data_IF_973472413062
#
_entry.id   IF_973472413062
#
_cell.length_a   1.000
_cell.length_b   1.000
_cell.length_c   1.000
_cell.angle_alpha   90.00
_cell.angle_beta   90.00
_cell.angle_gamma   90.00
#
_symmetry.space_group_name_H-M   'P 1'
#
loop_
_entity.id
_entity.type
_entity.pdbx_description
1 polymer ?
#
# COMPACT_ATOMS: atom_id res chain seq x y z
N UNK A 1 13.14 4.19 -7.26
CA UNK A 1 13.83 2.57 -7.30
C UNK A 1 13.84 1.90 -6.18
N UNK A 2 13.62 0.45 -5.75
CA UNK A 2 13.50 -0.54 -5.53
C UNK A 2 14.92 -1.31 -4.79
N UNK A 3 15.73 -0.66 -4.80
CA UNK A 3 17.25 -0.64 -4.87
C UNK A 3 17.89 -0.76 -3.61
N UNK A 4 16.71 0.07 -2.73
CA UNK A 4 17.60 0.19 -0.66
C UNK A 4 15.95 -0.42 -0.20
N UNK A 5 16.26 -1.86 -0.07
CA UNK A 5 15.08 -2.73 1.25
C UNK A 5 14.52 -1.71 1.84
N UNK A 6 15.64 -1.03 2.98
CA UNK A 6 14.93 -0.31 4.25
C UNK A 6 14.19 0.69 3.69
N UNK A 7 14.24 1.46 2.71
CA UNK A 7 13.23 2.45 2.04
C UNK A 7 12.26 2.21 1.51
N UNK A 8 12.13 0.77 0.68
CA UNK A 8 10.96 -0.18 0.64
C UNK A 8 10.21 -0.63 1.67
N UNK A 9 11.20 -1.04 2.55
CA UNK A 9 10.15 -1.76 3.90
C UNK A 9 9.46 -0.06 4.34
N UNK A 10 10.12 0.74 4.82
CA UNK A 10 9.47 2.02 5.31
C UNK A 10 7.98 2.30 4.35
N UNK A 11 8.24 2.36 3.22
CA UNK A 11 7.07 2.76 2.17
C UNK A 11 6.02 1.75 2.24
N UNK A 12 6.19 0.33 2.44
CA UNK A 12 5.37 -0.43 2.58
C UNK A 12 4.40 -0.30 3.61
N UNK A 13 5.14 -0.11 4.72
CA UNK A 13 4.70 -0.21 5.73
C UNK A 13 4.05 1.24 6.14
N UNK A 14 4.13 2.18 5.31
CA UNK A 14 3.42 3.71 5.23
C UNK A 14 2.28 3.20 4.51
N UNK A 15 2.30 2.39 3.51
CA UNK A 15 1.09 2.22 2.97
C UNK A 15 0.40 1.45 3.51
N UNK A 16 0.45 0.42 3.51
CA UNK A 16 -0.47 -0.65 4.82
C UNK A 16 -0.92 0.01 6.31
N UNK A 17 -0.64 0.96 6.39
CA UNK A 17 -0.83 2.09 7.97
C UNK A 17 -2.26 3.04 7.03
N UNK A 18 -1.97 3.36 5.63
CA UNK A 18 -2.52 4.28 4.89
C UNK A 18 -3.68 3.70 5.01
N UNK A 19 -3.93 2.39 3.73
CA UNK A 19 -4.97 1.62 3.18
C UNK A 19 -4.90 0.79 3.94
N UNK A 20 -4.49 -0.39 4.55
CA UNK A 20 -4.69 -1.98 4.65
C UNK A 20 -5.82 -2.72 4.80
N UNK A 21 -6.52 -1.57 5.96
CA UNK A 21 -7.76 -1.54 6.53
C UNK A 21 -8.93 -0.13 6.78
N UNK A 22 -10.41 -0.74 7.41
CA UNK A 22 -11.27 0.10 7.11
C UNK A 22 -11.24 1.66 8.44
N UNK A 23 -9.92 0.90 9.40
CA UNK A 23 -9.47 2.28 10.37
C UNK A 23 -8.26 3.45 9.52
N UNK A 24 -7.68 2.60 8.38
CA UNK A 24 -6.61 3.29 7.54
C UNK A 24 -7.03 4.64 7.68
N UNK A 25 -6.54 5.96 7.20
CA UNK A 25 -7.14 6.99 7.18
C UNK A 25 -7.55 7.28 5.45
N UNK A 26 -6.99 6.44 4.74
CA UNK A 26 -7.18 6.95 3.05
C UNK A 26 -8.31 5.92 3.45
N UNK A 27 -8.14 5.17 3.19
CA UNK A 27 -9.36 3.43 3.00
C UNK A 27 -10.55 4.31 4.06
N UNK A 28 -10.26 4.86 5.00
CA UNK A 28 -11.60 5.74 5.54
C UNK A 28 -12.61 6.07 4.72
N UNK A 29 -11.67 7.74 4.36
CA UNK A 29 -11.89 8.73 3.77
C UNK A 29 -12.80 8.43 2.45
N UNK A 30 -12.06 7.28 1.35
CA UNK A 30 -12.45 7.03 0.38
C UNK A 30 -13.60 6.06 0.14
N UNK A 31 -14.08 5.25 1.61
CA UNK A 31 -15.08 4.88 1.70
C UNK A 31 -16.23 5.18 2.28
N UNK A 32 -15.68 6.65 2.96
CA UNK A 32 -16.80 7.31 3.78
C UNK A 32 -17.35 8.31 2.81
N UNK A 33 -16.52 8.29 1.74
CA UNK A 33 -16.65 9.81 0.65
C UNK A 33 -18.12 8.95 -0.54
N UNK A 34 -19.00 9.78 -0.86
CA UNK A 34 -20.12 10.17 -2.00
C UNK A 34 -19.66 10.45 -3.18
N UNK A 35 -18.21 10.54 -3.23
CA UNK A 35 -17.45 10.92 -4.77
C UNK A 35 -17.52 10.09 -5.74
N UNK A 36 -17.69 8.70 -5.04
CA UNK A 36 -17.61 7.56 -6.08
C UNK A 36 -18.52 6.10 -5.40
N UNK A 37 -18.27 4.75 -6.03
CA UNK A 37 -18.81 3.42 -5.35
C UNK A 37 -17.90 3.13 -4.61
N UNK A 38 -16.78 2.86 -4.39
CA UNK A 38 -16.35 2.37 -3.70
C UNK A 38 -14.62 2.65 -3.79
N UNK A 39 -13.81 2.02 -2.95
CA UNK A 39 -11.74 2.36 -3.51
C UNK A 39 -11.77 1.30 -4.52
N UNK A 40 -10.91 2.20 -5.49
CA UNK A 40 -10.21 1.21 -6.69
C UNK A 40 -9.48 -0.16 -5.63
N UNK A 41 -10.10 -1.18 -6.42
CA UNK A 41 -9.02 -2.79 -6.08
C UNK A 41 -7.91 -2.27 -7.01
N UNK A 42 -7.29 -1.35 -7.21
CA UNK A 42 -5.55 -1.00 -7.33
C UNK A 42 -5.45 -0.21 -6.29
N UNK A 43 -6.13 0.23 -5.59
CA UNK A 43 -5.38 0.97 -4.29
C UNK A 43 -4.59 -0.13 -3.70
N UNK A 44 -3.28 0.23 -3.24
CA UNK A 44 -2.20 0.18 -2.37
C UNK A 44 -0.86 0.25 -3.03
N UNK A 45 0.33 -0.71 -2.18
CA UNK A 45 1.92 -0.39 -2.62
C UNK A 45 2.21 -1.79 -3.28
N UNK A 46 2.74 -1.08 -4.67
CA UNK A 46 3.43 -2.05 -5.86
C UNK A 46 5.27 -2.05 -5.68
N UNK A 47 5.68 -3.07 -5.42
CA UNK A 47 6.88 -3.05 -5.89
C UNK A 47 7.80 -4.32 -6.78
N UNK A 48 6.81 -4.51 -8.04
CA UNK A 48 6.51 -5.37 -8.95
C UNK A 48 7.70 -4.62 -10.12
N UNK A 49 7.63 -3.79 -9.78
CA UNK A 49 8.63 -2.92 -11.26
C UNK A 49 9.45 -2.23 -10.54
N UNK A 50 10.52 -1.45 -11.47
CA UNK A 50 11.66 -1.05 -11.18
C UNK A 50 11.14 0.36 -10.29
N UNK A 51 10.35 0.82 -10.44
CA UNK A 51 9.76 2.24 -9.50
C UNK A 51 8.75 1.85 -8.28
N UNK A 52 8.82 1.62 -7.35
CA UNK A 52 7.84 1.53 -5.98
C UNK A 52 6.33 2.63 -6.59
N UNK A 53 5.67 2.16 -6.55
CA UNK A 53 4.19 2.80 -6.94
C UNK A 53 3.18 3.09 -6.06
N UNK A 54 2.30 3.61 -5.08
CA UNK A 54 1.72 4.21 -4.71
C UNK A 54 -0.06 4.23 -5.37
N UNK A 55 -0.79 3.91 -5.31
CA UNK A 55 -2.07 4.10 -5.97
C UNK A 55 -3.01 3.75 -5.05
N UNK A 56 -4.02 5.36 -5.11
CA UNK A 56 -5.11 5.42 -4.44
C UNK A 56 -6.21 6.10 -4.99
N UNK A 57 -7.39 5.60 -5.13
CA UNK A 57 -8.74 6.62 -5.73
C UNK A 57 -10.04 5.97 -5.84
N UNK A 58 -10.69 5.75 -6.53
CA UNK A 58 -12.20 5.39 -6.32
C UNK A 58 -12.22 4.82 -7.93
N UNK A 59 -13.35 3.83 -7.59
CA UNK A 59 -14.34 3.01 -8.65
C UNK A 59 -15.74 3.55 -8.95
N UNK A 60 -16.32 4.03 -9.97
CA UNK A 60 -18.16 4.68 -9.64
C UNK A 60 -18.11 5.68 -9.75
N UNK A 61 -17.25 6.63 -10.02
CA UNK A 61 -17.16 8.12 -9.74
C UNK A 61 -17.45 8.65 -11.37
N UNK A 62 -17.94 9.56 -11.48
CA UNK A 62 -18.07 10.30 -12.29
C UNK A 62 -17.21 11.21 -13.01
N UNK A 63 -16.51 11.86 -13.93
CA UNK A 63 -15.35 12.63 -14.54
C UNK A 63 -15.05 13.90 -13.78
N UNK A 64 -16.21 14.45 -13.96
CA UNK A 64 -16.30 15.83 -12.93
C UNK A 64 -15.98 15.67 -11.28
N UNK A 65 -16.22 14.83 -10.88
CA UNK A 65 -15.71 14.63 -9.56
C UNK A 65 -14.03 14.41 -9.30
N UNK A 66 -13.57 14.20 -10.59
CA UNK A 66 -12.22 14.11 -10.32
C UNK A 66 -10.85 14.81 -9.34
N UNK A 67 -11.35 16.46 -9.61
CA UNK A 67 -10.77 17.13 -8.84
C UNK A 67 -10.91 17.00 -7.44
N UNK A 68 -12.19 16.61 -7.00
CA UNK A 68 -12.54 16.37 -5.63
C UNK A 68 -12.68 15.43 -4.77
N UNK A 69 -12.03 14.41 -5.58
CA UNK A 69 -11.68 13.00 -5.14
C UNK A 69 -9.57 13.14 -5.04
N UNK A 70 -9.32 13.94 -5.92
CA UNK A 70 -8.09 14.46 -5.46
C UNK A 70 -7.80 15.23 -4.64
N UNK A 71 -8.46 16.40 -4.20
CA UNK A 71 -7.87 16.90 -3.50
C UNK A 71 -8.21 15.99 -2.01
N UNK A 72 -9.65 15.23 -1.71
CA UNK A 72 -9.67 14.31 -0.70
C UNK A 72 -8.42 13.43 -0.46
N UNK A 73 -8.06 13.16 -1.04
CA UNK A 73 -6.80 11.95 -1.29
C UNK A 73 -5.83 13.06 -0.61
N UNK A 74 -5.09 14.24 -0.84
CA UNK A 74 -4.43 15.39 -0.53
C UNK A 74 -4.62 16.03 0.59
N UNK A 75 -6.31 16.44 1.04
CA UNK A 75 -6.54 16.64 1.92
C UNK A 75 -5.91 15.66 3.70
N UNK A 76 -6.14 14.23 3.67
CA UNK A 76 -6.03 13.24 4.45
C UNK A 76 -4.28 13.08 4.18
N UNK A 77 -3.57 13.38 3.05
CA UNK A 77 -2.19 12.84 3.42
C UNK A 77 -1.78 14.00 3.94
N UNK A 78 -1.61 15.18 3.70
CA UNK A 78 -1.23 16.41 4.64
C UNK A 78 -1.68 16.67 6.16
N UNK A 79 -2.87 16.36 6.68
CA UNK A 79 -3.33 15.51 7.36
C UNK A 79 -2.15 15.24 8.53
N UNK A 80 -2.45 13.45 7.65
CA UNK A 80 -1.75 12.76 8.07
C UNK A 80 -0.23 12.83 8.53
N UNK A 81 0.43 13.64 7.58
CA UNK A 81 1.82 14.65 7.53
C UNK A 81 1.83 15.56 9.10
N UNK A 82 1.08 16.14 9.25
CA UNK A 82 1.15 16.80 10.26
C UNK A 82 0.91 16.44 11.69
N UNK A 83 -0.25 15.74 11.83
CA UNK A 83 -0.51 15.38 12.93
C UNK A 83 -0.47 13.60 13.40
N UNK A 84 0.27 13.08 12.28
CA UNK A 84 0.74 11.45 12.61
C UNK A 84 -0.22 10.71 12.49
N UNK A 85 -0.10 9.67 12.69
CA UNK A 85 -1.04 8.64 12.85
C UNK A 85 -1.09 7.92 14.11
N UNK A 86 -2.00 7.27 14.98
CA UNK A 86 -2.10 6.83 16.24
C UNK A 86 -0.81 5.55 16.27
N UNK A 87 -0.18 5.25 17.34
CA UNK A 87 1.22 4.51 17.34
C UNK A 87 0.28 2.95 17.48
N UNK A 88 -0.83 2.72 17.62
CA UNK A 88 -1.43 1.52 17.83
C UNK A 88 -1.77 1.06 16.63
N UNK A 89 -2.26 1.95 15.44
CA UNK A 89 -2.36 1.51 13.94
C UNK A 89 -0.55 1.32 13.26
N UNK A 90 0.35 1.56 13.67
CA UNK A 90 1.72 1.50 13.25
C UNK A 90 2.03 0.18 13.83
N UNK A 91 1.93 -0.18 14.56
CA UNK A 91 2.09 -1.56 15.76
C UNK A 91 1.11 -2.40 14.52
N UNK A 92 -0.12 -2.40 14.42
CA UNK A 92 -0.85 -3.71 13.83
C UNK A 92 -0.65 -3.92 12.48
N UNK A 93 -0.06 -2.58 11.89
CA UNK A 93 0.82 -2.57 10.94
C UNK A 93 1.99 -3.64 10.45
N UNK A 94 3.27 -3.20 11.76
CA UNK A 94 3.90 -3.94 11.96
C UNK A 94 3.79 -5.82 11.67
N UNK A 95 2.78 -5.38 12.92
CA UNK A 95 2.28 -7.04 13.28
C UNK A 95 2.10 -8.23 12.23
N UNK A 96 0.84 -7.15 11.16
CA UNK A 96 1.06 -7.56 10.36
C UNK A 96 1.64 -7.98 9.22
N UNK A 97 2.57 -7.45 8.90
CA UNK A 97 3.80 -7.37 7.89
C UNK A 97 4.39 -8.87 8.28
N UNK A 98 4.74 -8.76 9.51
CA UNK A 98 6.09 -9.71 10.34
C UNK A 98 4.66 -11.13 10.34
N UNK A 99 3.52 -10.93 10.19
CA UNK A 99 2.57 -12.23 10.15
C UNK A 99 3.22 -13.02 8.27
N UNK A 100 3.33 -11.62 7.76
CA UNK A 100 3.02 -12.29 6.67
C UNK A 100 4.37 -13.01 5.89
N UNK A 101 5.60 -12.33 6.55
CA UNK A 101 6.73 -12.22 6.04
C UNK A 101 7.11 -14.23 6.80
N UNK A 102 6.58 -14.34 7.90
CA UNK A 102 6.45 -15.65 8.56
C UNK A 102 5.67 -16.55 8.11
N UNK A 103 4.68 -16.42 7.25
CA UNK A 103 3.51 -17.51 6.73
C UNK A 103 4.37 -18.11 5.87
N UNK A 104 4.69 -19.12 5.92
CA UNK A 104 5.36 -20.56 4.54
C UNK A 104 4.19 -20.66 4.50
N UNK A 105 3.33 -20.62 3.55
CA UNK A 105 1.67 -21.10 3.28
C UNK A 105 2.12 -22.27 2.16
N UNK A 106 1.65 -23.48 2.76
CA UNK A 106 2.06 -24.58 1.73
C UNK A 106 0.96 -24.84 0.77
N UNK A 107 -0.14 -24.06 0.80
CA UNK A 107 -1.52 -23.94 -0.18
C UNK A 107 -1.07 -23.43 -1.64
N UNK A 108 -0.35 -24.17 -2.25
CA UNK A 108 -0.85 -23.67 -4.14
C UNK A 108 0.62 -23.56 -4.31
N UNK A 109 1.37 -22.34 -4.30
CA UNK A 109 2.30 -22.06 -4.87
C UNK A 109 3.23 -22.70 -3.74
N UNK A 110 4.53 -23.10 -4.35
CA UNK A 110 5.97 -23.95 -3.70
C UNK A 110 6.74 -22.62 -3.26
N UNK A 111 6.76 -22.90 -2.05
CA UNK A 111 7.85 -21.60 -1.41
C UNK A 111 9.30 -21.14 -1.99
N UNK A 112 9.73 -22.54 -3.00
CA UNK A 112 11.12 -21.90 -3.63
C UNK A 112 10.64 -21.62 -4.81
N UNK A 113 9.48 -21.87 -5.50
CA UNK A 113 9.05 -20.80 -6.71
C UNK A 113 8.84 -19.55 -6.01
N UNK A 114 7.97 -19.22 -5.23
CA UNK A 114 7.30 -17.90 -4.20
C UNK A 114 9.05 -16.80 -4.28
N UNK A 115 10.07 -18.15 -3.11
CA UNK A 115 11.47 -16.94 -3.03
C UNK A 115 12.09 -16.69 -4.14
N UNK A 116 11.89 -17.45 -5.59
CA UNK A 116 12.26 -16.92 -6.68
C UNK A 116 11.85 -16.01 -7.30
N UNK A 117 10.30 -15.82 -7.27
CA UNK A 117 9.33 -14.58 -7.90
C UNK A 117 10.16 -13.43 -7.17
N UNK A 118 9.93 -12.99 -5.64
CA UNK A 118 10.28 -12.03 -5.29
C UNK A 118 12.30 -11.72 -5.10
N UNK A 119 12.45 -12.48 -5.72
CA UNK A 119 14.27 -12.28 -5.82
C UNK A 119 14.36 -12.04 -7.37
N UNK A 120 13.84 -12.30 -8.04
CA UNK A 120 13.23 -12.29 -9.28
C UNK A 120 13.38 -10.18 -10.28
N UNK A 121 12.26 -9.72 -9.49
CA UNK A 121 12.41 -8.29 -9.62
C UNK A 121 13.71 -7.42 -9.43
N UNK A 122 14.10 -7.95 -8.35
CA UNK A 122 15.20 -6.84 -7.54
C UNK A 122 16.75 -7.10 -8.32
N UNK A 123 16.84 -8.53 -8.80
CA UNK A 123 17.52 -9.44 -9.85
C UNK A 123 17.97 -8.34 -11.07
N UNK A 124 16.81 -8.05 -11.74
CA UNK A 124 16.58 -7.69 -12.90
C UNK A 124 17.07 -6.15 -12.90
N UNK A 125 16.46 -5.36 -11.76
CA UNK A 125 16.77 -4.00 -11.50
C UNK A 125 17.85 -3.98 -10.84
N UNK A 126 18.71 -4.80 -10.76
CA UNK A 126 20.57 -4.04 -9.91
C UNK A 126 19.95 -4.07 -8.76
N UNK A 127 19.58 -4.09 -7.68
CA UNK A 127 19.00 -4.64 -6.76
C UNK A 127 19.64 -5.49 -6.07
N UNK A 128 19.83 -5.90 -4.68
CA UNK A 128 20.50 -7.24 -3.99
C UNK A 128 19.24 -8.30 -3.94
N UNK A 129 19.00 -8.85 -4.33
CA UNK A 129 18.18 -10.47 -4.55
C UNK A 129 18.09 -10.82 -2.87
#
# INVERSE_FOLDING_TARGET
>A
PITDPLATLRARLLGDVLLDNSSSPLRHALESSELGASPSPLCGFDTSTREATFVCGLEGSNPEQAEAVEALVFDVLRRVAAEGVPPEAVDAALHQLELSEREITGDGFPYGLHLLMETLTPAIHGGDP
#
